data_IF_453260603695
#
_entry.id   IF_453260603695
#
_cell.length_a   1.000
_cell.length_b   1.000
_cell.length_c   1.000
_cell.angle_alpha   90.00
_cell.angle_beta   90.00
_cell.angle_gamma   90.00
#
_symmetry.space_group_name_H-M   'P 1'
#
loop_
_entity.id
_entity.type
_entity.pdbx_description
1 polymer ?
#
# COMPACT_ATOMS: atom_id res chain seq x y z
N UNK A 1 13.62 8.63 9.59
CA UNK A 1 12.61 8.55 8.61
C UNK A 1 11.92 7.22 8.13
N UNK A 2 13.16 6.59 7.67
CA UNK A 2 12.94 5.16 6.71
C UNK A 2 12.06 4.32 7.98
N UNK A 3 12.54 4.59 9.44
CA UNK A 3 11.41 4.45 10.64
C UNK A 3 9.75 4.20 10.55
N UNK A 4 9.72 6.08 9.96
CA UNK A 4 8.34 6.13 10.20
C UNK A 4 7.87 6.00 8.16
N UNK A 5 8.38 5.76 7.57
CA UNK A 5 8.03 5.25 5.99
C UNK A 5 7.49 3.79 6.71
N UNK A 6 8.49 3.08 6.98
CA UNK A 6 8.00 2.11 7.37
C UNK A 6 6.97 1.63 8.18
N UNK A 7 6.72 2.24 9.09
CA UNK A 7 5.78 2.09 10.49
C UNK A 7 4.33 2.79 9.62
N UNK A 8 4.43 3.89 9.25
CA UNK A 8 3.48 4.50 8.50
C UNK A 8 3.11 3.72 7.50
N UNK A 9 3.43 2.80 6.67
CA UNK A 9 3.08 1.95 5.52
C UNK A 9 2.52 0.59 5.83
N UNK A 10 3.34 -0.14 7.43
CA UNK A 10 2.30 -0.77 8.06
C UNK A 10 1.17 -0.53 8.50
N UNK A 11 0.83 0.66 8.72
CA UNK A 11 -0.25 0.97 9.27
C UNK A 11 -1.10 1.42 7.76
N UNK A 12 -1.25 1.25 6.63
CA UNK A 12 -1.80 1.69 5.63
C UNK A 12 -2.06 0.06 5.39
N UNK A 13 -1.47 -0.88 5.55
CA UNK A 13 -1.85 -2.46 5.27
C UNK A 13 -3.07 -2.72 6.04
N UNK A 14 -2.28 -2.67 7.29
CA UNK A 14 -3.25 -2.66 8.56
C UNK A 14 -4.62 -1.97 8.84
N UNK A 15 -4.89 -0.70 8.24
CA UNK A 15 -6.06 0.02 8.07
C UNK A 15 -7.02 -0.82 7.23
N UNK A 16 -6.85 -1.23 5.98
CA UNK A 16 -7.23 -1.64 5.07
C UNK A 16 -7.66 -2.88 5.25
N UNK A 17 -7.31 -3.97 6.44
CA UNK A 17 -7.55 -5.43 6.74
C UNK A 17 -8.67 -4.73 7.71
N UNK A 18 -8.34 -3.76 8.50
CA UNK A 18 -8.84 -3.48 9.79
C UNK A 18 -10.48 -2.72 9.29
N UNK A 19 -10.26 -2.16 8.33
CA UNK A 19 -11.45 -1.44 7.29
C UNK A 19 -12.35 -2.36 6.62
N UNK A 20 -12.08 -4.14 6.32
CA UNK A 20 -12.58 -5.09 5.85
C UNK A 20 -12.38 -5.16 4.61
N UNK A 21 -11.56 -4.77 3.90
CA UNK A 21 -11.22 -4.56 2.54
C UNK A 21 -10.19 -5.41 2.06
N UNK A 22 -9.88 -6.09 2.95
CA UNK A 22 -8.40 -6.95 2.95
C UNK A 22 -6.81 -6.27 2.89
N UNK A 23 -5.94 -7.14 2.44
CA UNK A 23 -4.43 -6.45 2.36
C UNK A 23 -3.88 -7.21 1.27
N UNK A 24 -2.62 -6.04 0.90
CA UNK A 24 -1.93 -7.22 -0.16
C UNK A 24 -1.86 -8.50 -0.28
N UNK A 25 -2.20 -9.52 -0.95
CA UNK A 25 -1.76 -10.84 -1.34
C UNK A 25 -2.56 -11.63 0.01
N UNK A 26 -4.11 -11.03 0.51
CA UNK A 26 -5.28 -11.85 1.45
C UNK A 26 -5.79 -12.40 0.30
N UNK A 27 -5.51 -12.03 -1.07
CA UNK A 27 -6.56 -12.83 -1.47
C UNK A 27 -6.05 -14.40 -2.61
N UNK A 28 -4.43 -14.19 -2.12
CA UNK A 28 -3.91 -15.65 -3.03
C UNK A 28 -3.68 -16.43 -1.44
N UNK A 29 -3.32 -15.82 -0.50
CA UNK A 29 -2.58 -16.99 0.88
C UNK A 29 -3.52 -16.62 1.70
N UNK A 30 -4.58 -15.94 1.56
CA UNK A 30 -5.40 -15.86 3.28
C UNK A 30 -5.00 -14.68 3.86
N UNK A 31 -6.00 -13.87 4.75
CA UNK A 31 -5.53 -12.72 4.98
C UNK A 31 -4.15 -12.98 6.51
N UNK A 32 -4.15 -14.28 7.18
CA UNK A 32 -3.52 -14.54 8.13
C UNK A 32 -1.65 -14.41 7.75
N UNK A 33 -1.15 -15.32 6.55
CA UNK A 33 -0.26 -15.66 5.71
C UNK A 33 -0.21 -14.05 5.44
N UNK A 34 -0.81 -13.24 4.89
CA UNK A 34 -0.64 -12.00 4.32
C UNK A 34 -0.30 -11.40 5.25
N UNK A 35 -0.48 -10.97 6.62
CA UNK A 35 -0.46 -9.97 7.55
C UNK A 35 0.87 -10.71 8.24
N UNK A 36 1.41 -11.73 8.56
CA UNK A 36 2.46 -12.34 8.83
C UNK A 36 3.26 -12.18 8.10
N UNK A 37 3.10 -12.40 6.58
CA UNK A 37 4.26 -11.96 5.76
C UNK A 37 4.98 -10.12 5.59
N UNK A 38 4.03 -9.06 5.47
CA UNK A 38 4.07 -7.94 5.93
C UNK A 38 4.39 -7.66 7.30
N UNK A 39 4.27 -8.36 8.35
CA UNK A 39 4.49 -8.30 9.75
C UNK A 39 6.39 -8.74 10.07
N UNK A 40 6.52 -9.52 9.04
CA UNK A 40 8.02 -9.99 8.90
C UNK A 40 8.50 -9.21 8.15
N UNK A 41 8.41 -8.40 7.20
CA UNK A 41 8.84 -7.46 6.02
C UNK A 41 8.89 -6.22 6.83
N UNK A 42 8.20 -5.88 7.32
CA UNK A 42 8.11 -4.56 8.20
C UNK A 42 8.96 -4.49 9.69
N UNK A 43 9.11 -6.04 9.91
CA UNK A 43 10.28 -6.13 11.03
C UNK A 43 11.61 -5.96 10.55
N UNK A 44 12.09 -6.84 9.80
CA UNK A 44 13.23 -6.92 8.92
C UNK A 44 14.00 -5.46 8.79
N UNK A 45 13.09 -4.37 8.10
CA UNK A 45 13.28 -3.55 7.54
C UNK A 45 13.49 -2.71 8.76
N UNK A 46 12.74 -2.07 9.91
CA UNK A 46 12.95 -1.72 11.14
C UNK A 46 14.68 -2.37 11.53
N UNK A 47 14.39 -3.57 11.74
CA UNK A 47 16.04 -3.73 12.54
C UNK A 47 17.02 -3.89 11.59
N UNK A 48 16.97 -3.52 10.02
CA UNK A 48 17.73 -3.18 9.73
C UNK A 48 18.37 -1.75 9.29
N UNK A 49 17.32 -0.51 10.00
CA UNK A 49 17.60 0.83 10.05
C UNK A 49 18.78 1.13 11.53
N UNK A 50 18.77 0.12 12.24
CA UNK A 50 19.77 0.10 13.41
C UNK A 50 21.28 -0.61 12.82
N UNK A 51 21.51 -0.78 11.73
CA UNK A 51 22.57 -1.62 11.34
C UNK A 51 23.35 0.02 10.37
N UNK A 52 24.59 -0.63 9.99
CA UNK A 52 25.77 0.36 9.24
C UNK A 52 25.66 0.14 7.93
N UNK A 53 25.96 1.56 7.13
CA UNK A 53 25.88 1.50 5.85
C UNK A 53 25.95 0.46 4.25
N UNK A 54 25.97 -1.03 5.42
CA UNK A 54 25.95 -2.08 4.53
C UNK A 54 24.68 -2.26 3.99
N UNK A 55 23.44 -1.90 4.78
CA UNK A 55 22.27 -1.89 4.35
C UNK A 55 21.49 -0.68 3.56
N UNK A 56 22.21 0.53 3.36
CA UNK A 56 21.59 1.55 2.58
C UNK A 56 21.08 1.80 1.26
N UNK A 57 21.57 0.35 0.73
CA UNK A 57 21.02 0.08 -0.78
C UNK A 57 19.36 -0.53 -0.60
N UNK A 58 18.97 -1.58 0.50
CA UNK A 58 18.32 -1.95 1.08
C UNK A 58 17.11 -0.80 1.53
N UNK A 59 17.43 -0.45 2.50
CA UNK A 59 16.73 0.72 3.21
C UNK A 59 16.39 1.71 1.97
N UNK A 60 17.07 2.57 1.50
CA UNK A 60 16.70 3.24 -0.23
C UNK A 60 15.72 2.57 -1.04
N UNK A 61 16.03 1.27 -1.55
CA UNK A 61 15.05 0.34 -2.44
C UNK A 61 13.67 0.17 -2.01
N UNK A 62 13.58 0.09 0.06
CA UNK A 62 12.54 0.35 0.45
C UNK A 62 11.60 1.30 0.71
N UNK A 63 12.43 2.19 0.83
CA UNK A 63 12.02 4.03 0.85
C UNK A 63 11.10 3.94 -0.68
N UNK A 64 11.71 3.61 -1.94
CA UNK A 64 11.17 3.96 -3.66
C UNK A 64 10.56 2.79 -3.41
N UNK A 65 10.02 1.82 -3.01
CA UNK A 65 8.99 0.94 -3.01
C UNK A 65 8.17 1.45 -2.44
N UNK A 66 8.03 2.03 -1.18
CA UNK A 66 7.06 2.71 -0.66
C UNK A 66 6.50 3.98 -1.11
N UNK A 67 7.21 5.07 -1.65
CA UNK A 67 6.60 5.61 -2.79
C UNK A 67 6.13 5.21 -3.76
N UNK A 68 6.74 3.93 -4.33
CA UNK A 68 5.90 3.30 -5.96
C UNK A 68 4.53 3.29 -5.29
N UNK A 69 4.41 2.69 -3.99
CA UNK A 69 3.01 2.08 -3.45
C UNK A 69 2.56 3.27 -3.78
N UNK A 70 2.58 4.23 -2.92
CA UNK A 70 2.00 5.50 -2.78
C UNK A 70 1.85 6.24 -3.86
N UNK A 71 2.36 6.26 -4.70
CA UNK A 71 1.95 6.55 -6.00
C UNK A 71 1.09 5.86 -7.09
N UNK A 72 0.88 4.55 -7.12
CA UNK A 72 -0.01 3.80 -7.05
C UNK A 72 -1.61 3.94 -7.13
N UNK A 73 -1.42 3.95 -5.76
CA UNK A 73 -2.40 4.19 -4.65
C UNK A 73 -2.86 5.44 -5.82
N UNK A 74 -2.49 7.02 -5.75
CA UNK A 74 -3.05 8.30 -5.88
C UNK A 74 -3.23 8.20 -7.99
N UNK A 75 -2.21 7.15 -8.51
CA UNK A 75 -3.10 7.30 -9.66
C UNK A 75 -3.22 6.72 -10.53
N UNK A 76 -3.67 5.30 -9.95
CA UNK A 76 -4.58 4.14 -10.37
C UNK A 76 -6.17 4.10 -9.69
N UNK A 77 -6.37 5.23 -8.72
CA UNK A 77 -7.84 5.08 -8.17
C UNK A 77 -7.96 6.37 -7.87
N UNK A 78 -9.42 6.83 -7.91
CA UNK A 78 -10.42 8.12 -8.36
C UNK A 78 -9.74 9.40 -7.15
N UNK A 79 -9.21 10.36 -7.74
CA UNK A 79 -8.73 11.44 -6.84
C UNK A 79 -9.67 12.40 -7.69
N UNK A 80 -9.49 13.48 -6.13
CA UNK A 80 -10.27 14.99 -6.92
C UNK A 80 -8.79 16.17 -6.34
N UNK A 81 -8.63 17.11 -6.57
CA UNK A 81 -7.86 18.15 -6.08
C UNK A 81 -8.37 18.75 -4.90
N UNK A 82 -7.10 18.68 -3.73
CA UNK A 82 -7.74 19.35 -2.47
C UNK A 82 -7.47 20.70 -2.25
N UNK A 83 -8.18 21.02 -1.47
CA UNK A 83 -7.55 23.06 -1.13
C UNK A 83 -6.23 23.19 -1.39
N UNK A 84 -4.78 21.91 -1.61
CA UNK A 84 -3.67 22.22 -1.40
C UNK A 84 -3.15 21.91 -2.89
N UNK A 85 -4.34 21.61 -3.80
CA UNK A 85 -3.78 21.45 -4.89
C UNK A 85 -3.26 20.07 -5.26
N UNK A 86 -3.22 19.27 -3.94
CA UNK A 86 -2.45 17.72 -4.33
C UNK A 86 -3.68 16.50 -4.99
N UNK A 87 -3.62 16.00 -5.34
CA UNK A 87 -4.43 14.84 -5.32
C UNK A 87 -4.89 13.98 -4.39
N UNK A 88 -6.58 13.33 -4.03
CA UNK A 88 -6.80 13.33 -3.11
C UNK A 88 -7.78 12.23 -3.02
N UNK A 89 -7.32 11.28 -2.71
CA UNK A 89 -8.50 9.77 -2.91
C UNK A 89 -9.64 10.22 -2.82
N UNK A 90 -10.72 9.73 -3.31
CA UNK A 90 -11.89 10.13 -3.51
C UNK A 90 -12.63 8.65 -2.37
N UNK A 91 -12.31 7.23 -3.74
CA UNK A 91 -12.61 6.11 -3.35
C UNK A 91 -11.01 5.16 -3.54
N UNK A 92 -10.89 4.48 -2.79
CA UNK A 92 -9.32 3.36 -3.08
C UNK A 92 -10.25 1.88 -2.38
N UNK A 93 -10.06 0.59 -3.48
CA UNK A 93 -9.90 -0.40 -2.97
C UNK A 93 -11.46 -0.58 -2.01
N UNK A 94 -12.52 0.23 -2.91
CA UNK A 94 -13.80 0.31 -1.56
C UNK A 94 -13.97 0.28 -0.09
N UNK A 95 -12.64 1.13 -0.03
CA UNK A 95 -12.93 1.46 1.60
C UNK A 95 -13.81 2.91 1.61
N UNK A 96 -14.28 3.50 0.37
CA UNK A 96 -15.40 4.51 0.33
C UNK A 96 -14.80 5.84 0.81
N UNK A 97 -15.68 6.67 0.47
CA UNK A 97 -15.04 8.14 1.06
C UNK A 97 -15.63 8.51 2.55
N UNK A 98 -15.90 7.87 3.11
CA UNK A 98 -16.02 8.16 4.41
C UNK A 98 -14.65 8.23 5.16
N UNK A 99 -13.86 6.76 4.89
CA UNK A 99 -12.79 6.51 5.21
C UNK A 99 -11.70 7.11 4.53
N UNK A 100 -11.51 7.81 3.57
CA UNK A 100 -10.63 8.79 2.92
C UNK A 100 -10.31 10.02 4.05
N UNK A 101 -10.99 10.39 4.84
CA UNK A 101 -10.35 11.48 5.25
C UNK A 101 -9.64 10.74 6.30
N UNK A 102 -9.23 9.37 6.91
CA UNK A 102 -8.32 8.58 7.86
C UNK A 102 -7.17 8.26 7.02
N UNK A 103 -7.49 7.73 5.74
CA UNK A 103 -6.58 6.87 4.62
C UNK A 103 -5.50 8.16 4.29
N UNK A 104 -6.06 9.16 3.50
CA UNK A 104 -5.39 9.79 2.42
C UNK A 104 -3.92 10.88 4.01
N UNK A 105 -4.26 10.70 4.68
CA UNK A 105 -3.18 11.21 5.46
C UNK A 105 -2.10 10.26 5.84
N UNK A 106 -2.45 8.65 6.16
CA UNK A 106 -1.86 8.05 6.16
C UNK A 106 -0.73 7.90 5.52
N UNK A 107 -1.03 8.20 3.99
CA UNK A 107 -0.49 7.82 2.52
C UNK A 107 0.41 9.59 2.55
N UNK A 108 -0.34 10.01 2.84
CA UNK A 108 0.70 11.68 2.52
C UNK A 108 1.74 11.65 3.87
N UNK A 109 1.90 11.38 4.68
CA UNK A 109 2.74 10.72 5.80
C UNK A 109 3.72 9.53 5.15
N UNK A 110 3.03 9.14 4.66
CA UNK A 110 4.14 7.77 4.02
C UNK A 110 4.98 8.26 2.85
N UNK A 111 4.60 9.09 1.92
CA UNK A 111 4.98 9.84 0.91
C UNK A 111 6.29 10.86 1.44
N UNK A 112 6.23 11.69 2.10
CA UNK A 112 6.85 12.71 2.89
C UNK A 112 7.68 12.13 3.69
N UNK A 113 7.68 10.91 4.66
CA UNK A 113 8.68 10.20 5.26
C UNK A 113 9.57 9.57 4.61
N UNK A 114 9.08 8.94 3.12
CA UNK A 114 9.82 8.17 1.79
C UNK A 114 10.43 9.01 0.95
N UNK A 115 10.27 10.56 0.99
CA UNK A 115 10.93 11.18 0.38
C UNK A 115 11.74 11.86 1.15
N UNK A 116 11.56 12.03 2.34
CA UNK A 116 12.98 12.66 3.15
C UNK A 116 13.89 11.54 3.40
N UNK A 117 13.56 10.40 3.64
CA UNK A 117 14.30 9.21 3.89
C UNK A 117 15.32 9.12 2.68
N UNK A 118 14.29 9.21 1.22
CA UNK A 118 15.24 9.05 0.03
C UNK A 118 15.91 10.82 -0.16
N UNK A 119 16.19 11.70 0.49
CA UNK A 119 16.97 12.64 0.29
C UNK A 119 17.80 12.53 1.41
N UNK A 120 17.77 12.23 2.68
CA UNK A 120 18.56 12.42 4.06
C UNK A 120 19.41 11.10 4.26
N UNK A 121 18.70 10.20 4.38
CA UNK A 121 19.38 8.84 5.11
C UNK A 121 20.18 7.91 4.42
N UNK A 122 20.57 8.33 3.04
CA UNK A 122 21.43 7.09 2.59
C UNK A 122 22.37 7.75 1.98
N UNK A 123 23.32 8.46 2.44
CA UNK A 123 24.34 9.02 1.40
C UNK A 123 25.62 8.18 0.45
N UNK A 124 25.52 6.19 1.08
CA UNK A 124 26.25 5.80 0.49
C UNK A 124 25.17 5.23 -1.01
N UNK A 125 23.77 5.03 -0.66
CA UNK A 125 23.06 4.69 -2.18
C UNK A 125 23.21 5.25 -2.57
N UNK A 126 23.24 5.00 -3.78
CA UNK A 126 23.03 5.44 -5.31
C UNK A 126 21.41 5.69 -5.30
N UNK A 127 20.58 6.98 -5.65
CA UNK A 127 20.20 7.56 -5.74
C UNK A 127 19.01 7.27 -6.57
N UNK A 128 19.88 6.60 -8.18
CA UNK A 128 19.23 5.80 -8.86
C UNK A 128 18.58 4.54 -8.62
N UNK A 129 19.17 4.01 -6.84
CA UNK A 129 18.25 2.71 -6.95
C UNK A 129 16.49 2.88 -6.38
N UNK A 130 16.29 4.09 -5.10
CA UNK A 130 14.98 4.44 -5.23
C UNK A 130 14.18 5.00 -6.27
N UNK A 131 14.79 5.87 -7.30
CA UNK A 131 14.18 6.30 -8.70
C UNK A 131 13.47 4.78 -9.48
N UNK A 132 14.43 3.85 -9.39
CA UNK A 132 14.52 2.86 -10.03
C UNK A 132 12.81 1.88 -9.36
N UNK A 133 12.76 2.03 -8.81
CA UNK A 133 11.60 1.45 -7.66
C UNK A 133 10.24 2.18 -8.23
N UNK A 134 10.25 3.71 -8.91
CA UNK A 134 9.19 4.30 -9.07
C UNK A 134 9.23 3.70 -10.59
N UNK A 135 9.70 2.44 -11.52
CA UNK A 135 9.22 2.04 -12.46
C UNK A 135 8.10 1.25 -12.09
N UNK A 136 8.42 0.54 -10.66
CA UNK A 136 7.30 -0.66 -10.76
C UNK A 136 5.73 0.07 -10.63
N UNK A 137 5.56 1.40 -10.51
CA UNK A 137 4.41 2.27 -10.09
C UNK A 137 3.27 1.53 -11.77
N UNK A 138 2.71 1.46 -12.56
CA UNK A 138 1.86 0.55 -13.57
C UNK A 138 1.93 -0.99 -13.27
N UNK A 139 3.51 -1.61 -12.72
CA UNK A 139 2.77 -2.64 -12.38
C UNK A 139 2.18 -2.95 -11.16
N UNK A 140 2.46 -2.46 -10.18
CA UNK A 140 1.47 -2.38 -8.91
C UNK A 140 0.01 -1.25 -8.95
N UNK A 141 -0.17 -0.70 -9.81
CA UNK A 141 -1.79 -0.19 -10.45
C UNK A 141 -2.64 -1.23 -11.07
N UNK A 142 -1.17 -2.23 -11.77
CA UNK A 142 -2.54 -3.35 -12.19
C UNK A 142 -2.31 -4.43 -11.36
N UNK A 143 -1.82 -4.70 -10.51
CA UNK A 143 -1.56 -5.43 -8.96
C UNK A 143 -2.93 -4.60 -8.31
N UNK A 144 -3.18 -3.76 -7.97
CA UNK A 144 -4.25 -3.45 -6.83
C UNK A 144 -4.86 -3.54 -7.63
N UNK A 145 -5.31 -3.54 -8.53
CA UNK A 145 -6.71 -3.76 -9.01
C UNK A 145 -6.91 -5.11 -9.58
N UNK A 146 -5.86 -5.80 -9.65
CA UNK A 146 -5.79 -7.47 -9.90
C UNK A 146 -6.69 -8.03 -8.43
N UNK A 147 -5.93 -7.96 -7.75
CA UNK A 147 -5.94 -7.90 -6.38
C UNK A 147 -7.37 -7.50 -5.75
N UNK A 148 -7.82 -6.10 -6.15
CA UNK A 148 -9.44 -5.72 -5.48
C UNK A 148 -10.46 -6.72 -6.11
N UNK A 149 -9.92 -7.28 -7.53
CA UNK A 149 -11.34 -8.15 -8.11
C UNK A 149 -11.21 -9.60 -7.45
N UNK A 150 -10.04 -9.60 -7.25
CA UNK A 150 -10.27 -10.84 -6.47
C UNK A 150 -10.62 -11.11 -5.37
N UNK A 151 -10.68 -10.02 -4.25
CA UNK A 151 -10.95 -9.84 -3.05
C UNK A 151 -12.30 -9.49 -3.14
N UNK A 152 -13.08 -8.75 -4.06
CA UNK A 152 -14.63 -8.35 -4.47
C UNK A 152 -14.90 -9.82 -4.49
N UNK A 153 -14.67 -10.61 -5.36
CA UNK A 153 -15.25 -11.94 -6.20
C UNK A 153 -15.41 -12.95 -4.16
N UNK A 154 -14.04 -12.99 -3.80
CA UNK A 154 -13.88 -13.67 -2.68
C UNK A 154 -15.51 -13.17 -1.18
N UNK A 155 -15.11 -12.00 -1.34
CA UNK A 155 -16.01 -11.70 -0.12
C UNK A 155 -17.56 -11.43 -0.66
N UNK A 156 -17.88 -11.80 -2.03
CA UNK A 156 -19.38 -12.34 -2.30
C UNK A 156 -19.77 -14.30 -2.05
N UNK A 157 -18.33 -14.64 -2.24
CA UNK A 157 -18.54 -16.10 -2.26
C UNK A 157 -18.53 -16.77 -0.45
N UNK A 158 -17.37 -16.12 -0.27
CA UNK A 158 -16.81 -16.08 1.21
C UNK A 158 -16.42 -15.50 1.75
N UNK A 159 -18.00 -14.69 2.54
CA UNK A 159 -17.88 -13.07 3.12
C UNK A 159 -17.16 -13.96 4.69
N UNK A 160 -16.36 -12.73 5.07
CA UNK A 160 -15.22 -12.84 6.30
C UNK A 160 -15.42 -11.35 7.10
N UNK A 161 -14.89 -11.60 7.97
CA UNK A 161 -14.36 -10.03 8.67
C UNK A 161 -13.50 -9.19 7.96
N UNK A 162 -12.84 -9.55 7.42
CA UNK A 162 -11.52 -9.23 6.42
C UNK A 162 -11.85 -8.59 5.48
N UNK A 163 -12.95 -9.13 4.88
CA UNK A 163 -13.60 -8.40 3.58
C UNK A 163 -15.06 -7.97 3.08
N UNK A 164 -15.50 -8.12 4.71
CA UNK A 164 -17.07 -7.88 4.48
C UNK A 164 -17.66 -6.56 3.44
N UNK A 165 -16.64 -5.24 3.71
CA UNK A 165 -17.08 -4.36 3.15
C UNK A 165 -17.08 -4.30 1.75
N UNK A 166 -16.39 -5.08 0.85
CA UNK A 166 -16.43 -5.16 -0.57
C UNK A 166 -17.51 -6.14 -0.87
N UNK A 167 -18.44 -6.71 -0.36
CA UNK A 167 -19.71 -7.11 -0.21
C UNK A 167 -20.84 -6.29 -0.97
N UNK A 168 -20.36 -4.87 0.09
CA UNK A 168 -21.52 -4.19 -0.68
C UNK A 168 -21.43 -3.31 -2.15
N UNK A 169 -20.33 -3.47 -2.68
CA UNK A 169 -20.24 -3.07 -4.00
C UNK A 169 -20.75 -3.98 -5.11
N UNK A 170 -21.30 -3.24 -5.73
CA UNK A 170 -21.83 -4.81 -6.98
C UNK A 170 -21.37 -5.59 -7.27
N UNK A 171 -21.56 -6.56 -7.57
CA UNK A 171 -20.92 -7.69 -8.16
C UNK A 171 -19.93 -7.63 -9.48
N UNK A 172 -18.91 -7.12 -9.32
CA UNK A 172 -17.72 -7.51 -10.87
C UNK A 172 -18.88 -7.94 -11.91
N UNK A 173 -19.10 -7.36 -12.87
CA UNK A 173 -19.60 -8.28 -14.29
C UNK A 173 -18.29 -9.13 -15.11
N UNK A 174 -19.32 -10.35 -14.84
CA UNK A 174 -18.61 -11.51 -15.62
C UNK A 174 -17.86 -12.59 -14.42
N UNK A 175 -18.16 -13.39 -14.13
CA UNK A 175 -17.93 -14.95 -14.86
C UNK A 175 -19.03 -15.78 -14.09
N UNK A 176 -20.09 -16.06 -14.61
CA UNK A 176 -21.47 -16.91 -14.60
C UNK A 176 -20.70 -18.55 -14.56
N UNK A 177 -20.75 -19.35 -13.31
CA UNK A 177 -20.17 -20.10 -12.93
C UNK A 177 -20.85 -21.70 -13.46
N UNK A 178 -21.43 -21.69 -14.69
CA UNK A 178 -21.68 -23.03 -15.93
C UNK A 178 -20.87 -23.99 -15.03
#
# INVERSE_FOLDING_TARGET
MTRLTVVSLAAHVAFELGAGVGMPLASVIGPYAAAGFWTLVTGGVLTATARDESVDTLLAAANGFGLAAVSAHLLGWPTRRSRAGVPWLVDCEGLGPELMRFYNPILYTSAVAGLLAVAGENPTARRRVPVAMLGLVPALVAYQHWEHRRLRRQAHTRPAWWNRRLRRLTPAPGHDPR
#
